data_IF_282578044118
#
_entry.id   IF_282578044118
#
_cell.length_a   1.000
_cell.length_b   1.000
_cell.length_c   1.000
_cell.angle_alpha   90.00
_cell.angle_beta   90.00
_cell.angle_gamma   90.00
#
_symmetry.space_group_name_H-M   'P 1'
#
loop_
_entity.id
_entity.type
_entity.pdbx_description
1 polymer ?
#
# COMPACT_ATOMS: atom_id res chain seq x y z
N UNK A 1 3.38 -5.49 -26.37
CA UNK A 1 3.60 -4.71 -25.25
C UNK A 1 5.04 -4.76 -24.21
N UNK A 2 5.75 -3.57 -24.27
CA UNK A 2 7.39 -4.50 -23.60
C UNK A 2 6.41 -3.51 -22.18
N UNK A 3 6.69 -4.43 -21.07
CA UNK A 3 6.48 -3.46 -19.67
C UNK A 3 8.04 -3.86 -19.08
N UNK A 4 8.46 -2.55 -18.31
CA UNK A 4 9.67 -2.41 -17.64
C UNK A 4 9.17 -2.83 -15.87
N UNK A 5 9.73 -4.20 -15.51
CA UNK A 5 9.05 -3.85 -13.96
C UNK A 5 10.53 -3.76 -13.51
N UNK A 6 10.34 -3.03 -11.76
CA UNK A 6 11.06 -2.69 -11.22
C UNK A 6 10.55 -2.92 -9.64
N UNK A 7 12.05 -3.40 -9.32
CA UNK A 7 11.65 -3.93 -8.02
C UNK A 7 12.25 -3.13 -6.67
N UNK A 8 11.95 -3.31 -5.74
CA UNK A 8 12.92 -2.10 -4.64
C UNK A 8 12.55 -0.65 -4.49
N UNK A 9 11.31 -0.01 -5.51
CA UNK A 9 11.48 1.48 -5.89
C UNK A 9 10.80 2.06 -4.90
N UNK A 10 11.51 3.10 -4.56
CA UNK A 10 11.22 4.20 -3.24
C UNK A 10 9.78 4.82 -3.12
N UNK A 11 8.90 4.18 -2.76
CA UNK A 11 7.77 4.90 -2.53
C UNK A 11 7.31 5.84 -3.36
N UNK A 12 8.14 6.95 -2.33
CA UNK A 12 7.99 8.55 -2.62
C UNK A 12 8.80 8.46 -4.34
N UNK A 13 9.65 7.66 -4.84
CA UNK A 13 10.29 7.40 -6.38
C UNK A 13 8.62 7.17 -7.69
N UNK A 14 8.17 6.65 -7.16
CA UNK A 14 6.87 5.85 -7.83
C UNK A 14 5.61 6.86 -7.36
N UNK A 15 5.59 7.11 -6.52
CA UNK A 15 4.44 8.68 -6.67
C UNK A 15 5.00 9.69 -7.41
N UNK A 16 5.89 9.93 -7.54
CA UNK A 16 6.75 11.45 -8.27
C UNK A 16 6.94 11.36 -9.54
N UNK A 17 6.45 9.74 -10.20
CA UNK A 17 6.57 9.56 -11.50
C UNK A 17 5.47 10.03 -12.28
N UNK A 18 5.80 10.76 -13.26
CA UNK A 18 4.82 11.41 -14.07
C UNK A 18 3.63 10.24 -14.95
N UNK A 19 4.14 8.66 -15.09
CA UNK A 19 2.93 7.99 -15.83
C UNK A 19 1.58 7.66 -14.69
N UNK A 20 0.87 7.54 -15.75
CA UNK A 20 -0.95 7.39 -14.85
C UNK A 20 -0.82 6.07 -14.46
N UNK A 21 -1.50 6.51 -13.08
CA UNK A 21 -1.63 5.28 -12.49
C UNK A 21 -3.14 5.46 -12.77
N UNK A 22 -3.75 3.90 -12.06
CA UNK A 22 -5.25 3.80 -12.04
C UNK A 22 -6.02 4.74 -10.93
N UNK A 23 -5.33 5.00 -9.58
CA UNK A 23 -5.91 6.07 -9.25
C UNK A 23 -6.32 7.57 -9.75
N UNK A 24 -5.73 7.81 -10.63
CA UNK A 24 -5.21 8.96 -11.62
C UNK A 24 -6.14 8.98 -12.78
N UNK A 25 -5.99 7.73 -13.52
CA UNK A 25 -7.02 7.62 -13.82
C UNK A 25 -8.81 7.49 -13.82
N UNK A 26 -8.97 7.08 -12.32
CA UNK A 26 -10.29 7.15 -12.36
C UNK A 26 -10.78 8.80 -12.27
N UNK A 27 -9.60 9.72 -12.26
CA UNK A 27 -10.42 10.78 -11.52
C UNK A 27 -10.98 11.72 -13.40
N UNK A 28 -10.55 11.08 -14.41
CA UNK A 28 -10.62 11.51 -15.41
C UNK A 28 -12.27 10.38 -15.91
N UNK A 29 -13.07 9.64 -14.95
CA UNK A 29 -14.22 8.90 -15.50
C UNK A 29 -15.51 9.52 -14.43
N UNK A 30 -16.39 9.00 -14.97
CA UNK A 30 -17.31 9.67 -14.01
C UNK A 30 -17.81 8.42 -12.55
N UNK A 31 -18.38 8.84 -11.50
CA UNK A 31 -18.79 10.45 -11.11
C UNK A 31 -17.69 11.45 -11.21
N UNK A 32 -16.76 10.94 -11.12
CA UNK A 32 -15.06 11.81 -11.27
C UNK A 32 -15.46 13.66 -12.38
N UNK A 33 -14.22 14.01 -12.04
CA UNK A 33 -14.15 15.25 -13.70
C UNK A 33 -12.70 15.25 -14.26
N UNK A 34 -12.60 15.87 -15.06
CA UNK A 34 -10.74 16.01 -15.33
C UNK A 34 -10.47 17.08 -14.28
N UNK A 35 -11.16 18.28 -14.12
CA UNK A 35 -10.77 19.46 -12.93
C UNK A 35 -9.84 18.50 -11.54
N UNK A 36 -10.38 17.50 -11.67
CA UNK A 36 -9.91 16.49 -10.14
C UNK A 36 -8.56 15.76 -10.29
N UNK A 37 -8.69 15.74 -11.55
CA UNK A 37 -7.16 15.00 -12.24
C UNK A 37 -6.10 15.71 -11.86
N UNK A 38 -6.07 17.16 -11.81
CA UNK A 38 -5.28 18.13 -11.95
C UNK A 38 -5.50 18.71 -10.40
N UNK A 39 -6.40 18.76 -9.58
CA UNK A 39 -6.26 18.43 -8.37
C UNK A 39 -5.29 17.48 -7.31
N UNK A 40 -4.61 18.68 -6.38
CA UNK A 40 -3.73 18.02 -5.20
C UNK A 40 -4.75 16.69 -4.47
N UNK A 41 -3.55 15.89 -4.42
CA UNK A 41 -4.16 14.19 -3.84
C UNK A 41 -4.56 14.91 -2.37
N UNK A 42 -6.17 14.22 -2.46
CA UNK A 42 -6.62 14.19 -1.06
C UNK A 42 -5.71 13.80 0.24
N UNK A 43 -5.89 14.79 1.49
CA UNK A 43 -5.15 13.91 2.51
C UNK A 43 -5.27 13.31 2.81
N UNK A 44 -4.32 12.33 3.61
CA UNK A 44 -4.71 10.38 3.96
C UNK A 44 -5.16 10.97 5.52
N UNK A 45 -6.44 9.34 5.36
CA UNK A 45 -6.96 9.54 6.47
C UNK A 45 -6.27 8.72 7.34
N UNK A 46 -6.68 8.50 8.59
CA UNK A 46 -6.29 7.86 9.47
C UNK A 46 -6.65 6.08 9.26
N UNK A 47 -8.07 5.77 8.33
CA UNK A 47 -7.91 4.59 8.10
C UNK A 47 -7.12 4.06 6.69
N UNK A 48 -6.55 5.56 6.00
CA UNK A 48 -5.46 4.39 4.81
C UNK A 48 -4.23 4.65 5.51
N UNK A 49 -3.57 5.34 6.81
CA UNK A 49 -2.61 5.11 7.33
C UNK A 49 -2.19 3.52 8.06
N UNK A 50 -3.43 3.17 9.00
CA UNK A 50 -3.89 2.23 9.00
C UNK A 50 -3.37 1.00 8.55
N UNK A 51 -4.64 1.05 6.91
CA UNK A 51 -4.13 0.09 5.68
C UNK A 51 -2.90 0.14 5.56
N UNK A 52 -1.88 1.46 4.76
CA UNK A 52 -0.83 1.09 4.82
C UNK A 52 -0.15 0.54 6.00
N UNK A 53 0.21 0.46 7.01
CA UNK A 53 0.85 -0.03 8.45
C UNK A 53 0.80 -1.27 7.90
N UNK A 54 -0.50 -1.72 7.57
CA UNK A 54 -0.88 -3.43 8.29
C UNK A 54 -0.29 -3.92 6.29
N UNK A 55 -0.36 -3.48 5.57
CA UNK A 55 0.11 -3.92 4.05
C UNK A 55 1.64 -4.01 4.31
N UNK A 56 2.48 -2.72 5.03
CA UNK A 56 4.25 -3.01 5.21
C UNK A 56 4.88 -4.52 6.23
N UNK A 57 3.48 -4.38 7.26
CA UNK A 57 4.02 -5.37 8.09
C UNK A 57 3.29 -6.38 7.68
N UNK A 58 2.52 -7.02 6.85
CA UNK A 58 2.13 -8.28 6.21
C UNK A 58 2.97 -8.34 5.19
N UNK A 59 3.51 -7.86 4.43
CA UNK A 59 4.15 -7.88 2.64
C UNK A 59 5.66 -7.58 2.75
N UNK A 60 5.99 -6.52 4.06
CA UNK A 60 7.67 -6.52 4.06
C UNK A 60 8.04 -6.91 5.12
N UNK A 61 9.35 -8.06 5.29
CA UNK A 61 9.90 -8.93 6.28
C UNK A 61 10.68 -7.08 7.16
N UNK A 62 10.41 -7.21 8.13
CA UNK A 62 11.10 -6.09 9.12
C UNK A 62 10.68 -4.63 8.93
N UNK A 63 9.63 -4.53 8.43
CA UNK A 63 8.76 -2.93 8.17
C UNK A 63 8.63 -2.46 9.32
N UNK A 64 8.69 -3.00 10.38
CA UNK A 64 8.65 -2.65 11.94
C UNK A 64 9.21 -1.78 11.91
N UNK A 65 10.72 -1.66 11.75
CA UNK A 65 11.68 -1.02 12.08
C UNK A 65 11.85 0.76 12.17
N UNK A 66 10.80 1.08 11.09
CA UNK A 66 10.35 2.02 10.22
C UNK A 66 9.15 3.00 11.37
N UNK A 67 8.68 2.17 12.57
CA UNK A 67 7.19 2.94 13.31
C UNK A 67 8.55 2.70 14.61
N UNK A 68 8.12 4.03 15.65
CA UNK A 68 8.54 4.00 16.72
C UNK A 68 7.26 4.15 17.58
N UNK A 69 7.01 3.41 18.63
CA UNK A 69 5.57 3.51 19.46
C UNK A 69 5.89 4.66 20.65
N UNK A 70 4.99 5.59 20.43
CA UNK A 70 5.11 6.44 21.38
C UNK A 70 3.88 6.65 22.48
N UNK A 71 3.90 6.17 23.37
CA UNK A 71 2.69 6.05 24.52
C UNK A 71 2.31 7.82 24.90
N UNK A 72 1.09 7.72 25.44
CA UNK A 72 0.78 9.34 26.19
C UNK A 72 -0.07 9.90 25.03
N UNK A 73 -0.90 11.05 25.46
CA UNK A 73 -1.38 12.45 24.59
C UNK A 73 -0.70 12.86 23.91
N UNK A 74 -0.39 13.16 22.63
CA UNK A 74 0.57 13.80 21.92
C UNK A 74 0.23 15.46 21.61
N UNK A 75 -0.63 16.07 22.24
CA UNK A 75 -0.81 16.95 22.42
C UNK A 75 -0.29 17.57 23.67
N UNK A 76 0.17 17.09 24.38
CA UNK A 76 1.59 17.08 25.88
C UNK A 76 2.98 17.34 24.97
N UNK A 77 3.43 18.41 26.12
CA UNK A 77 4.45 18.59 25.74
C UNK A 77 5.62 17.30 25.22
N UNK A 78 5.92 16.87 26.57
CA UNK A 78 7.09 14.77 26.28
C UNK A 78 6.88 14.56 25.09
N UNK A 79 5.36 14.09 25.10
CA UNK A 79 5.33 13.04 23.87
C UNK A 79 5.15 13.85 22.62
N UNK A 80 4.80 14.99 22.07
CA UNK A 80 5.06 15.42 21.52
C UNK A 80 6.48 15.83 20.98
N UNK A 81 7.51 16.48 21.54
CA UNK A 81 8.82 16.53 21.65
C UNK A 81 9.01 15.25 21.20
N UNK A 82 9.08 13.84 21.65
CA UNK A 82 9.53 13.00 21.24
C UNK A 82 8.78 12.04 19.82
N UNK A 83 7.65 13.16 19.25
CA UNK A 83 7.26 12.14 17.87
C UNK A 83 7.81 13.26 17.14
N UNK A 84 8.33 14.47 17.39
CA UNK A 84 9.26 15.61 16.71
C UNK A 84 10.37 15.23 16.42
N UNK A 85 11.16 14.01 17.47
CA UNK A 85 12.13 13.93 17.34
C UNK A 85 12.41 12.15 16.51
N UNK A 86 11.42 11.70 16.32
CA UNK A 86 11.26 10.32 15.99
C UNK A 86 11.46 10.44 13.97
N UNK A 87 10.35 12.07 13.60
CA UNK A 87 9.94 12.44 12.52
C UNK A 87 11.05 12.66 12.00
N UNK A 88 11.91 13.59 12.84
CA UNK A 88 13.56 14.23 12.45
C UNK A 88 14.49 12.93 11.88
N UNK A 89 14.41 12.13 12.87
CA UNK A 89 15.28 10.75 12.54
C UNK A 89 14.78 9.88 11.46
N UNK A 90 13.40 10.58 10.47
CA UNK A 90 13.21 9.62 8.91
C UNK A 90 12.26 8.38 9.86
N UNK A 91 11.90 8.45 11.10
CA UNK A 91 10.70 7.17 11.38
C UNK A 91 9.59 8.05 11.51
N UNK A 92 8.60 6.93 11.60
CA UNK A 92 6.97 7.07 11.70
C UNK A 92 6.57 6.96 13.06
N UNK A 93 6.25 8.13 13.98
CA UNK A 93 5.79 7.48 15.35
C UNK A 93 4.50 7.03 15.40
N UNK A 94 4.38 6.08 16.11
CA UNK A 94 2.79 5.51 16.44
C UNK A 94 2.20 5.26 17.51
N UNK A 95 1.15 5.03 17.56
CA UNK A 95 0.29 4.59 19.02
C UNK A 95 0.69 2.97 19.40
N UNK A 96 0.96 2.99 20.69
CA UNK A 96 1.03 1.07 20.89
C UNK A 96 0.20 0.55 20.48
N UNK A 97 -0.86 1.06 20.55
CA UNK A 97 -2.15 -0.02 20.26
C UNK A 97 -2.68 -0.32 19.05
N UNK A 98 -2.17 0.81 18.03
CA UNK A 98 -2.25 1.16 16.54
C UNK A 98 -1.20 -0.03 15.99
N UNK A 99 -0.06 0.23 16.26
CA UNK A 99 0.82 -1.09 15.36
C UNK A 99 0.41 -2.81 16.58
N UNK A 100 0.15 -2.51 17.76
CA UNK A 100 -0.15 -3.88 18.25
C UNK A 100 -0.86 -4.76 17.47
N UNK A 101 -2.19 -3.74 16.47
CA UNK A 101 -3.69 -4.00 16.54
C UNK A 101 -3.32 -4.42 14.68
N UNK A 102 -2.36 -3.39 13.69
CA UNK A 102 -1.50 -3.69 12.77
C UNK A 102 -0.95 -5.10 12.55
N UNK A 103 -0.30 -5.17 13.66
CA UNK A 103 0.72 -6.84 13.91
C UNK A 103 -0.04 -8.15 14.35
N UNK A 104 -1.38 -7.84 14.65
CA UNK A 104 -2.16 -9.00 15.09
C UNK A 104 -2.47 -9.24 13.33
N UNK A 105 -3.15 -8.09 12.76
CA UNK A 105 -3.87 -8.41 11.78
C UNK A 105 -2.66 -8.74 10.16
N UNK A 106 -1.45 -8.43 10.36
CA UNK A 106 -0.69 -8.90 9.77
C UNK A 106 -0.16 -10.28 9.81
N UNK A 107 0.21 -10.47 11.38
CA UNK A 107 -0.11 -12.20 11.89
C UNK A 107 -1.11 -13.36 11.55
N UNK A 108 -2.51 -12.80 11.57
CA UNK A 108 -3.18 -13.52 10.85
C UNK A 108 -3.70 -13.78 9.40
N UNK A 109 -2.91 -12.65 8.51
CA UNK A 109 -3.03 -12.78 7.48
C UNK A 109 -1.69 -13.62 6.96
N UNK A 110 -0.81 -13.62 7.79
CA UNK A 110 0.46 -14.72 6.95
C UNK A 110 0.48 -16.12 7.90
N UNK A 111 -0.61 -16.34 8.88
CA UNK A 111 -0.79 -17.89 9.26
C UNK A 111 -2.51 -18.28 8.24
N UNK A 112 -2.95 -17.45 7.86
CA UNK A 112 -4.07 -17.97 7.39
C UNK A 112 -3.75 -18.77 6.02
N UNK A 113 -4.14 -20.24 6.02
CA UNK A 113 -3.46 -21.15 4.68
C UNK A 113 -3.18 -20.80 3.55
N UNK A 114 -4.64 -19.91 2.84
CA UNK A 114 -4.67 -19.92 1.98
C UNK A 114 -4.19 -18.50 1.37
N UNK A 115 -4.00 -17.37 2.04
CA UNK A 115 -3.02 -16.52 2.27
C UNK A 115 -1.27 -16.35 1.66
N UNK A 116 -1.20 -17.52 3.07
CA UNK A 116 0.28 -17.48 2.72
C UNK A 116 0.99 -18.09 2.03
N UNK A 117 0.00 -19.22 1.05
CA UNK A 117 0.15 -19.82 0.17
C UNK A 117 0.16 -18.62 -0.78
N UNK A 118 -0.45 -17.86 -0.94
CA UNK A 118 -0.59 -16.78 -2.16
C UNK A 118 0.58 -15.87 -1.99
N UNK A 119 0.93 -15.35 -0.87
CA UNK A 119 2.09 -14.77 -0.47
C UNK A 119 3.75 -15.40 -0.19
N UNK A 120 3.65 -16.66 -0.92
CA UNK A 120 4.99 -17.35 -0.72
C UNK A 120 5.01 -16.86 -2.22
N UNK A 121 6.78 -17.19 -2.23
CA UNK A 121 7.80 -17.01 -2.86
C UNK A 121 7.05 -16.29 -4.13
N UNK A 122 7.68 -14.74 -3.84
CA UNK A 122 7.37 -13.78 -4.45
C UNK A 122 7.78 -12.15 -4.01
N UNK A 123 7.50 -11.40 -4.56
CA UNK A 123 8.14 -9.85 -4.12
C UNK A 123 7.24 -8.99 -3.87
N UNK A 124 7.39 -8.24 -2.78
CA UNK A 124 6.71 -7.23 -2.51
C UNK A 124 6.89 -5.72 -3.17
N UNK A 125 5.46 -4.96 -3.51
CA UNK A 125 5.69 -3.47 -3.56
C UNK A 125 6.34 -3.50 -5.15
N UNK A 126 6.60 -4.62 -6.30
CA UNK A 126 6.67 -4.54 -7.42
C UNK A 126 6.02 -3.46 -8.26
N UNK A 127 7.06 -2.20 -9.16
CA UNK A 127 6.28 -1.40 -9.52
C UNK A 127 6.13 -2.08 -11.26
N UNK A 128 5.69 -1.82 -12.06
CA UNK A 128 5.33 -1.81 -13.20
C UNK A 128 4.75 -0.52 -14.09
N UNK A 129 6.06 -0.47 -15.08
CA UNK A 129 5.68 0.99 -16.20
C UNK A 129 5.49 0.33 -17.80
N UNK A 130 4.46 0.63 -18.34
CA UNK A 130 4.27 0.33 -19.81
C UNK A 130 3.76 1.31 -20.62
N UNK A 131 3.80 1.43 -21.60
CA UNK A 131 2.91 1.97 -22.71
C UNK A 131 1.66 1.50 -23.41
N UNK A 132 0.66 2.23 -23.17
CA UNK A 132 -0.16 1.28 -23.68
C UNK A 132 -0.64 1.74 -25.03
N UNK A 133 -0.25 0.68 -26.23
CA UNK A 133 -0.22 0.88 -27.63
C UNK A 133 -1.98 1.50 -28.22
N UNK A 134 -2.65 1.54 -27.85
CA UNK A 134 -3.72 2.24 -27.97
C UNK A 134 -3.49 3.66 -28.52
N UNK A 135 -3.37 4.14 -27.01
CA UNK A 135 -3.37 5.68 -26.83
C UNK A 135 -1.67 6.28 -27.04
N UNK A 136 -0.72 5.85 -26.76
CA UNK A 136 0.62 5.96 -26.70
C UNK A 136 0.52 6.81 -24.89
N UNK A 137 -0.21 6.43 -24.11
CA UNK A 137 -0.01 6.92 -22.78
C UNK A 137 1.30 6.12 -22.10
N UNK A 138 2.14 6.37 -21.40
CA UNK A 138 2.40 5.92 -20.37
C UNK A 138 1.84 5.25 -19.04
N UNK A 139 1.68 4.54 -18.99
CA UNK A 139 0.82 4.15 -17.68
C UNK A 139 1.70 3.03 -16.33
N UNK A 140 1.42 3.29 -15.06
CA UNK A 140 2.01 2.33 -14.00
C UNK A 140 1.18 1.88 -13.33
N UNK A 141 2.04 0.52 -12.50
CA UNK A 141 0.85 0.39 -11.18
C UNK A 141 1.87 -0.26 -10.62
N UNK A 142 1.63 -0.28 -9.40
CA UNK A 142 2.56 -0.89 -7.97
C UNK A 142 1.62 -2.01 -7.31
N UNK A 143 2.00 -3.60 -7.53
CA UNK A 143 1.48 -4.63 -6.98
C UNK A 143 2.23 -5.06 -5.90
N UNK A 144 0.95 -5.22 -4.72
CA UNK A 144 1.46 -5.47 -3.54
C UNK A 144 2.25 -6.54 -3.42
N UNK A 145 1.49 -7.51 -4.30
CA UNK A 145 2.54 -8.64 -4.27
C UNK A 145 2.62 -9.64 -5.86
N UNK A 146 4.04 -9.40 -6.43
CA UNK A 146 4.37 -10.16 -7.02
C UNK A 146 4.85 -11.98 -7.41
N UNK A 147 3.93 -12.80 -7.40
CA UNK A 147 4.87 -14.09 -7.56
C UNK A 147 5.58 -14.75 -8.33
N UNK A 148 6.68 -15.28 -8.06
CA UNK A 148 7.64 -15.36 -9.04
C UNK A 148 6.96 -16.68 -9.84
N UNK A 149 7.11 -16.62 -11.41
CA UNK A 149 6.52 -17.14 -12.10
C UNK A 149 7.01 -18.57 -12.34
N UNK A 150 5.72 -19.70 -12.14
CA UNK A 150 6.05 -20.98 -12.35
C UNK A 150 6.07 -21.55 -13.79
N UNK A 151 6.71 -22.50 -14.49
CA UNK A 151 6.60 -23.20 -15.33
C UNK A 151 5.05 -23.70 -16.00
N UNK A 152 4.24 -23.66 -16.93
CA UNK A 152 2.79 -24.16 -16.93
C UNK A 152 1.55 -23.68 -16.36
N UNK A 153 2.17 -22.67 -14.90
CA UNK A 153 1.33 -22.16 -14.59
C UNK A 153 0.82 -20.61 -14.37
N UNK A 154 -0.40 -20.31 -14.73
CA UNK A 154 -0.43 -18.61 -14.52
C UNK A 154 -0.09 -17.95 -13.45
N UNK A 155 0.35 -16.97 -14.05
CA UNK A 155 1.50 -15.72 -12.96
C UNK A 155 -0.05 -15.49 -12.28
N UNK A 156 0.37 -15.24 -10.79
CA UNK A 156 -0.56 -14.56 -9.48
C UNK A 156 0.04 -13.44 -9.23
N UNK A 157 -0.81 -12.46 -8.80
CA UNK A 157 -0.92 -11.33 -8.42
C UNK A 157 -1.77 -10.93 -7.56
N UNK A 158 -1.31 -10.79 -6.05
CA UNK A 158 -2.28 -11.34 -4.95
C UNK A 158 -2.53 -9.55 -4.68
N UNK A 159 -3.56 -9.36 -4.38
CA UNK A 159 -3.82 -7.85 -3.50
C UNK A 159 -4.31 -8.11 -2.71
N UNK A 160 -3.45 -6.70 -1.50
CA UNK A 160 -3.94 -6.58 0.04
C UNK A 160 -5.17 -5.38 0.06
N UNK A 161 -5.97 -5.71 0.45
CA UNK A 161 -7.53 -4.70 0.69
C UNK A 161 -8.05 -5.25 2.46
N UNK A 162 -7.18 -4.17 2.49
CA UNK A 162 -7.93 -3.69 4.38
C UNK A 162 -9.60 -2.99 4.24
N UNK A 163 -10.16 -3.83 4.38
CA UNK A 163 -11.75 -3.07 4.65
C UNK A 163 -12.31 -3.37 6.23
N UNK A 164 -13.35 -2.99 6.62
CA UNK A 164 -14.42 -2.51 7.66
C UNK A 164 -15.21 -4.16 8.06
N UNK A 165 -15.01 -4.90 7.40
CA UNK A 165 -15.50 -5.99 7.38
C UNK A 165 -14.98 -7.44 6.42
N UNK A 166 -14.38 -8.07 6.98
CA UNK A 166 -14.31 -9.37 6.15
C UNK A 166 -15.24 -10.49 5.18
N UNK A 167 -16.60 -10.20 5.97
CA UNK A 167 -17.78 -10.35 5.42
C UNK A 167 -17.69 -10.66 3.59
N UNK A 168 -18.11 -11.27 2.81
CA UNK A 168 -17.83 -11.45 1.31
C UNK A 168 -18.54 -10.69 0.70
N UNK A 169 -19.67 -10.62 1.26
CA UNK A 169 -21.31 -9.10 0.86
C UNK A 169 -20.63 -7.79 1.07
N UNK A 170 -19.84 -7.30 2.28
CA UNK A 170 -19.44 -6.27 2.32
C UNK A 170 -18.39 -5.89 1.72
N UNK A 171 -17.24 -6.91 0.92
CA UNK A 171 -16.40 -6.70 0.57
C UNK A 171 -16.22 -6.57 -0.60
N UNK A 172 -17.44 -7.06 -1.24
CA UNK A 172 -18.13 -7.29 -2.51
C UNK A 172 -18.38 -5.88 -3.34
N UNK A 173 -19.10 -5.21 -2.31
CA UNK A 173 -19.27 -3.89 -2.29
C UNK A 173 -18.30 -2.84 -2.44
N UNK A 174 -17.32 -3.17 -1.48
CA UNK A 174 -16.12 -2.11 -1.02
C UNK A 174 -14.95 -2.58 -2.31
N UNK A 175 -15.18 -3.58 -3.21
CA UNK A 175 -14.16 -3.82 -4.23
C UNK A 175 -14.70 -3.23 -5.60
N UNK A 176 -16.15 -2.68 -5.72
CA UNK A 176 -16.77 -2.20 -6.61
C UNK A 176 -15.74 -0.64 -7.14
#
# INVERSE_FOLDING_TARGET
>A
MSARVVRDMPEAEYHAHPALSQSRAKRLLPPSCPAKFHAPDPERTDAMEFGKLVHKLALEPGAESGYVPIDGNWSHKEPRDAVAAVRAAGLEPIKPEVMARAKRMAEKLRTHPVAAALLDDGNPEVSLFWTDEATGVECRARLDWLRNPVEGRRLLIPDLKSARSGSPTEFGKAAK
#
